data_IF_634674801712
#
_entry.id   IF_634674801712
#
_cell.length_a   1.000
_cell.length_b   1.000
_cell.length_c   1.000
_cell.angle_alpha   90.00
_cell.angle_beta   90.00
_cell.angle_gamma   90.00
#
_symmetry.space_group_name_H-M   'P 1'
#
loop_
_entity.id
_entity.type
_entity.pdbx_description
1 polymer ?
#
# COMPACT_ATOMS: atom_id res chain seq x y z
N UNK A 1 -11.47 9.51 15.35
CA UNK A 1 -11.02 10.04 14.02
C UNK A 1 -11.02 9.60 13.11
N UNK A 2 -11.77 9.97 12.34
CA UNK A 2 -12.05 9.23 11.12
C UNK A 2 -10.93 8.74 9.95
N UNK A 3 -10.40 7.19 9.87
CA UNK A 3 -9.80 6.49 9.36
C UNK A 3 -8.75 7.15 8.10
N UNK A 4 -7.76 7.25 8.44
CA UNK A 4 -6.53 7.23 7.79
C UNK A 4 -6.77 6.03 6.15
N UNK A 5 -7.74 6.54 5.71
CA UNK A 5 -7.76 5.55 4.58
C UNK A 5 -6.87 5.88 3.51
N UNK A 6 -6.41 5.00 2.66
CA UNK A 6 -5.73 4.90 1.54
C UNK A 6 -6.31 6.37 0.31
N UNK A 7 -5.62 7.55 0.48
CA UNK A 7 -5.75 8.48 -0.18
C UNK A 7 -5.59 8.16 -1.96
N UNK A 8 -6.74 8.99 -2.70
CA UNK A 8 -6.23 8.74 -4.08
C UNK A 8 -4.82 8.91 -4.63
N UNK A 9 -3.91 10.21 -3.71
CA UNK A 9 -2.45 10.72 -4.00
C UNK A 9 -1.69 9.06 -3.96
N UNK A 10 -2.05 8.31 -2.40
CA UNK A 10 -1.18 7.18 -2.40
C UNK A 10 -1.55 5.72 -2.90
N UNK A 11 -2.50 5.73 -3.82
CA UNK A 11 -3.02 4.81 -4.52
C UNK A 11 -2.37 4.51 -6.24
N UNK A 12 -2.29 6.34 -6.43
CA UNK A 12 -1.21 6.60 -7.67
C UNK A 12 -0.12 6.30 -7.48
N UNK A 13 0.60 6.92 -6.25
CA UNK A 13 2.20 6.15 -5.90
C UNK A 13 2.00 4.54 -6.03
N UNK A 14 1.28 4.04 -5.72
CA UNK A 14 1.71 2.47 -5.74
C UNK A 14 1.66 2.34 -6.63
N UNK A 15 0.35 2.55 -7.78
CA UNK A 15 0.47 2.33 -9.22
C UNK A 15 1.81 2.69 -10.06
N UNK A 16 2.12 3.92 -10.27
CA UNK A 16 3.17 4.32 -10.93
C UNK A 16 4.72 3.67 -10.00
N UNK A 17 4.41 3.68 -9.21
CA UNK A 17 5.87 2.90 -8.99
C UNK A 17 5.81 1.14 -8.67
N UNK A 18 4.72 0.39 -9.58
CA UNK A 18 4.48 -0.95 -9.68
C UNK A 18 3.39 -1.25 -10.39
N UNK A 19 3.83 -0.64 -11.60
CA UNK A 19 2.50 -0.38 -13.22
C UNK A 19 2.12 -1.90 -13.08
N UNK A 20 3.13 -2.75 -13.35
CA UNK A 20 2.91 -4.19 -13.19
C UNK A 20 2.87 -5.62 -12.25
N UNK A 21 2.89 -4.47 -11.30
CA UNK A 21 2.15 -4.96 -9.89
C UNK A 21 3.58 -5.56 -9.27
N UNK A 22 3.26 -5.99 -7.73
CA UNK A 22 4.30 -6.10 -6.71
C UNK A 22 5.13 -7.50 -6.56
N UNK A 23 6.26 -7.86 -6.64
CA UNK A 23 6.71 -8.97 -6.37
C UNK A 23 7.22 -9.05 -4.67
N UNK A 24 7.24 -10.83 -4.33
CA UNK A 24 7.74 -10.39 -3.03
C UNK A 24 9.07 -10.02 -2.12
N UNK A 25 9.74 -9.97 -2.78
CA UNK A 25 10.74 -8.91 -2.77
C UNK A 25 10.94 -6.90 -2.70
N UNK A 26 9.49 -6.85 -3.02
CA UNK A 26 9.09 -5.44 -2.52
C UNK A 26 7.89 -5.00 -1.25
N UNK A 27 7.97 -6.58 -0.85
CA UNK A 27 7.20 -6.87 0.14
C UNK A 27 8.12 -6.27 1.47
N UNK A 28 7.91 -5.37 2.33
CA UNK A 28 8.39 -5.24 3.76
C UNK A 28 7.38 -5.68 4.81
N UNK A 29 7.78 -6.95 5.43
CA UNK A 29 7.50 -7.95 6.39
C UNK A 29 8.02 -7.88 8.17
N UNK A 30 7.33 -7.35 8.64
CA UNK A 30 7.71 -7.26 10.28
C UNK A 30 6.11 -7.82 10.85
N UNK A 31 7.28 -7.99 12.23
CA UNK A 31 6.14 -8.51 12.85
C UNK A 31 5.55 -7.64 14.50
N UNK A 32 4.73 -7.65 14.53
CA UNK A 32 4.02 -6.81 15.37
C UNK A 32 3.97 -7.54 16.57
N UNK A 33 3.49 -6.29 17.71
CA UNK A 33 3.61 -6.45 19.08
C UNK A 33 3.15 -7.50 20.26
N UNK A 34 1.75 -8.17 19.03
CA UNK A 34 1.31 -9.44 19.33
C UNK A 34 1.68 -10.88 18.30
N UNK A 35 3.01 -10.94 17.67
CA UNK A 35 3.68 -11.53 17.36
C UNK A 35 3.30 -12.18 15.93
N UNK A 36 2.67 -11.14 15.35
CA UNK A 36 1.61 -11.32 13.99
C UNK A 36 2.48 -10.76 12.97
N UNK A 37 2.94 -11.24 11.61
CA UNK A 37 3.52 -10.79 10.38
C UNK A 37 2.26 -10.03 9.98
N UNK A 38 3.07 -8.92 9.45
CA UNK A 38 2.48 -7.30 9.03
C UNK A 38 3.33 -7.80 7.70
N UNK A 39 2.56 -7.20 6.26
CA UNK A 39 3.44 -6.79 5.10
C UNK A 39 3.30 -5.85 5.06
N UNK A 40 3.98 -5.17 4.13
CA UNK A 40 3.67 -3.64 3.35
C UNK A 40 4.43 -3.41 2.13
N UNK A 41 4.13 -2.44 1.35
CA UNK A 41 5.02 -2.03 0.59
C UNK A 41 4.83 -0.72 1.19
N UNK A 42 6.14 -0.31 0.47
CA UNK A 42 7.32 1.39 0.89
C UNK A 42 6.39 2.37 -0.55
N UNK A 43 5.79 3.34 -0.17
CA UNK A 43 5.82 4.84 -1.27
C UNK A 43 6.41 5.62 -0.27
N UNK A 44 7.02 6.78 -1.03
CA UNK A 44 7.00 7.83 -0.44
C UNK A 44 7.14 9.06 -1.30
N UNK A 45 7.10 10.03 -0.63
CA UNK A 45 6.65 11.64 -1.16
C UNK A 45 8.55 12.11 -0.71
N UNK A 46 8.46 12.82 -1.38
CA UNK A 46 10.08 13.53 -0.83
C UNK A 46 10.32 13.98 0.71
N UNK A 47 9.18 14.09 1.33
CA UNK A 47 9.48 14.04 3.11
C UNK A 47 8.88 13.18 3.97
N UNK A 48 8.17 12.59 2.84
CA UNK A 48 6.96 11.21 3.69
C UNK A 48 7.21 10.02 3.38
N UNK A 49 7.78 8.95 4.39
CA UNK A 49 7.81 7.53 3.70
C UNK A 49 6.86 6.50 4.49
N UNK A 50 5.81 6.06 3.40
CA UNK A 50 4.47 5.50 3.98
C UNK A 50 4.55 4.06 3.65
N UNK A 51 4.39 3.21 4.57
CA UNK A 51 4.11 1.83 4.49
C UNK A 51 3.13 1.29 4.26
N UNK A 52 2.72 0.76 3.26
CA UNK A 52 0.93 0.49 2.72
C UNK A 52 0.88 -1.17 2.98
N UNK A 53 0.27 -1.81 3.90
CA UNK A 53 -0.26 -3.00 4.12
C UNK A 53 -1.20 -3.26 3.13
N UNK A 54 -0.18 -4.59 3.01
CA UNK A 54 -0.76 -5.85 1.52
C UNK A 54 -1.83 -6.10 2.24
N UNK A 55 -3.05 -6.07 2.07
CA UNK A 55 -4.67 -6.69 2.48
C UNK A 55 -5.48 -6.65 1.25
N UNK A 56 -6.22 -7.77 1.48
CA UNK A 56 -7.83 -7.33 0.44
C UNK A 56 -8.02 -6.41 0.03
N UNK A 57 -7.90 -5.10 1.42
CA UNK A 57 -8.64 -4.17 0.90
C UNK A 57 -7.83 -3.33 0.34
N UNK A 58 -6.69 -2.98 0.03
CA UNK A 58 -5.55 -2.67 -0.91
C UNK A 58 -6.56 -3.33 -2.04
N UNK A 59 -5.93 -4.38 -2.16
CA UNK A 59 -6.42 -5.24 -4.01
C UNK A 59 -7.24 -4.73 -4.30
N UNK A 60 -8.87 -4.27 -3.32
CA UNK A 60 -10.12 -3.47 -3.89
C UNK A 60 -10.22 -2.15 -4.02
N UNK A 61 -9.55 -1.22 -3.41
CA UNK A 61 -8.81 0.00 -3.83
C UNK A 61 -8.30 0.26 -5.15
N UNK A 62 -7.20 -0.77 -5.16
CA UNK A 62 -6.50 -0.29 -6.66
C UNK A 62 -7.67 -0.92 -7.46
N UNK A 63 -8.32 -2.16 -7.70
CA UNK A 63 -9.01 -2.05 -8.77
C UNK A 63 -10.21 -0.96 -9.11
N UNK A 64 -11.31 -0.82 -8.17
CA UNK A 64 -12.01 0.24 -8.11
C UNK A 64 -11.47 1.76 -8.81
N UNK A 65 -9.51 2.01 -8.45
CA UNK A 65 -9.60 2.95 -8.39
C UNK A 65 -9.00 2.91 -10.23
N UNK A 66 -8.71 2.19 -10.44
CA UNK A 66 -8.06 1.77 -11.96
C UNK A 66 -9.66 1.56 -13.11
N UNK A 67 -10.80 0.96 -12.14
CA UNK A 67 -11.88 0.95 -12.82
C UNK A 67 -12.63 2.44 -12.96
N UNK A 68 -12.38 3.41 -12.40
CA UNK A 68 -12.97 4.91 -12.20
C UNK A 68 -12.10 6.19 -13.05
N UNK A 69 -11.48 5.68 -13.54
CA UNK A 69 -10.28 6.35 -14.03
C UNK A 69 -9.78 5.96 -15.50
#
# INVERSE_FOLDING_TARGET
VKNKKLTPTILQLLIDKFPDGYGIRDVVRFSNAKGKYIEALEVQTEDIMYLVIVDKALERSIIQFLEED
#
